data_IF_202144735280
#
_entry.id   IF_202144735280
#
_cell.length_a   1.000
_cell.length_b   1.000
_cell.length_c   1.000
_cell.angle_alpha   90.00
_cell.angle_beta   90.00
_cell.angle_gamma   90.00
#
_symmetry.space_group_name_H-M   'P 1'
#
loop_
_entity.id
_entity.type
_entity.pdbx_description
1 polymer ?
#
# COMPACT_ATOMS: atom_id res chain seq x y z
N UNK A 1 -31.17 -65.00 10.56
CA UNK A 1 -31.59 -64.60 9.38
C UNK A 1 -32.00 -63.13 8.96
N UNK A 2 -32.53 -63.26 7.34
CA UNK A 2 -32.48 -62.48 7.19
C UNK A 2 -33.49 -60.80 7.09
N UNK A 3 -32.91 -60.02 6.37
CA UNK A 3 -34.08 -58.41 6.49
C UNK A 3 -35.40 -58.53 6.02
N UNK A 4 -35.98 -57.58 6.49
CA UNK A 4 -37.42 -57.81 5.32
C UNK A 4 -36.66 -56.15 4.11
N UNK A 5 -37.12 -56.12 2.77
CA UNK A 5 -36.93 -55.25 2.13
C UNK A 5 -38.00 -54.24 1.70
N UNK A 6 -37.98 -52.78 0.74
CA UNK A 6 -38.75 -52.16 0.83
C UNK A 6 -40.02 -51.88 0.39
N UNK A 7 -40.68 -51.34 0.55
CA UNK A 7 -42.27 -50.87 0.04
C UNK A 7 -41.85 -49.94 -0.97
N UNK A 8 -41.88 -50.08 -2.37
CA UNK A 8 -42.28 -48.47 -2.72
C UNK A 8 -43.75 -48.11 -3.23
N UNK A 9 -44.09 -46.79 -4.27
CA UNK A 9 -45.12 -46.70 -5.08
C UNK A 9 -45.72 -45.17 -4.27
N UNK A 10 -46.66 -44.73 -5.31
CA UNK A 10 -46.11 -44.03 -6.21
C UNK A 10 -46.70 -42.37 -6.43
N UNK A 11 -46.43 -41.65 -7.20
CA UNK A 11 -47.31 -40.39 -7.82
C UNK A 11 -46.83 -39.46 -8.49
N UNK A 12 -47.63 -39.68 -9.63
CA UNK A 12 -47.22 -38.65 -11.05
C UNK A 12 -48.41 -37.37 -10.66
N UNK A 13 -48.05 -36.47 -11.00
CA UNK A 13 -48.75 -35.26 -12.19
C UNK A 13 -48.16 -33.76 -11.86
N UNK A 14 -48.20 -32.71 -12.93
CA UNK A 14 -48.64 -32.99 -14.39
C UNK A 14 -48.33 -31.30 -14.40
N UNK A 15 -47.93 -30.93 -15.85
CA UNK A 15 -47.95 -29.78 -16.31
C UNK A 15 -46.42 -28.16 -16.31
N UNK A 16 -46.16 -27.58 -16.78
CA UNK A 16 -46.56 -27.07 -18.29
C UNK A 16 -45.36 -26.36 -18.91
N UNK A 17 -45.65 -26.67 -20.19
CA UNK A 17 -45.15 -25.69 -21.32
C UNK A 17 -44.20 -24.41 -20.52
N UNK A 18 -43.28 -23.50 -21.10
CA UNK A 18 -42.47 -22.24 -21.12
C UNK A 18 -41.44 -22.40 -21.54
N UNK A 19 -41.04 -22.23 -22.95
CA UNK A 19 -39.34 -21.98 -23.56
C UNK A 19 -39.71 -20.38 -24.14
N UNK A 20 -38.58 -19.63 -24.11
CA UNK A 20 -37.72 -18.82 -24.27
C UNK A 20 -37.50 -17.16 -23.75
N UNK A 21 -36.72 -16.42 -23.54
CA UNK A 21 -35.67 -16.66 -23.99
C UNK A 21 -34.41 -15.97 -23.10
N UNK A 22 -33.50 -15.92 -23.21
CA UNK A 22 -32.23 -15.51 -22.86
C UNK A 22 -32.14 -13.74 -23.45
N UNK A 23 -32.05 -12.30 -22.29
CA UNK A 23 -31.77 -11.25 -23.10
C UNK A 23 -30.19 -11.64 -23.55
N UNK A 24 -29.74 -10.90 -24.88
CA UNK A 24 -28.87 -10.50 -25.26
C UNK A 24 -28.83 -9.17 -24.75
N UNK A 25 -27.91 -8.37 -24.09
CA UNK A 25 -27.14 -7.02 -24.40
C UNK A 25 -26.81 -6.34 -25.44
N UNK A 26 -28.04 -5.28 -25.96
CA UNK A 26 -27.59 -4.59 -26.40
C UNK A 26 -26.34 -3.10 -26.50
N UNK A 27 -25.91 -2.62 -26.91
CA UNK A 27 -24.46 -1.11 -26.34
C UNK A 27 -25.81 -0.19 -26.55
N UNK A 28 -26.28 1.00 -25.46
CA UNK A 28 -26.70 1.89 -25.93
C UNK A 28 -25.66 2.86 -26.30
N UNK A 29 -26.30 3.66 -27.59
CA UNK A 29 -25.52 4.78 -27.78
C UNK A 29 -25.96 5.79 -26.87
N UNK A 30 -24.87 6.68 -27.10
CA UNK A 30 -25.08 7.98 -26.38
C UNK A 30 -23.91 8.45 -25.64
N UNK A 31 -23.49 9.66 -26.05
CA UNK A 31 -22.77 10.87 -24.91
C UNK A 31 -21.52 10.96 -25.91
N UNK A 32 -21.67 12.24 -27.03
CA UNK A 32 -21.05 13.39 -27.04
C UNK A 32 -19.56 13.08 -26.41
N UNK A 33 -17.95 13.19 -27.35
CA UNK A 33 -17.22 13.80 -27.14
C UNK A 33 -16.80 14.45 -28.81
N UNK A 34 -16.69 15.81 -29.09
CA UNK A 34 -16.20 16.31 -29.72
C UNK A 34 -16.07 18.00 -29.19
N UNK A 35 -14.74 18.59 -28.32
CA UNK A 35 -13.75 18.76 -29.52
C UNK A 35 -12.41 19.46 -28.43
N UNK A 36 -11.58 19.44 -28.48
CA UNK A 36 -10.68 20.79 -28.31
C UNK A 36 -10.53 21.29 -26.95
N UNK A 37 -9.38 21.28 -25.59
CA UNK A 37 -8.90 22.04 -24.98
C UNK A 37 -6.98 22.68 -25.01
N UNK A 38 -6.95 22.40 -26.28
CA UNK A 38 -5.63 22.84 -26.23
C UNK A 38 -5.55 24.41 -26.52
N UNK A 39 -5.09 24.88 -25.60
CA UNK A 39 -4.64 26.34 -25.12
C UNK A 39 -3.48 26.14 -25.25
N UNK A 40 -2.04 26.67 -25.94
CA UNK A 40 -0.54 26.58 -26.20
C UNK A 40 -0.02 27.84 -25.26
N UNK A 41 0.49 27.40 -24.16
CA UNK A 41 1.57 28.11 -23.28
C UNK A 41 2.77 28.30 -24.83
N UNK A 42 2.63 29.71 -24.73
CA UNK A 42 3.99 30.47 -25.56
C UNK A 42 4.23 31.60 -25.26
N UNK A 43 5.57 32.16 -25.07
CA UNK A 43 6.23 33.34 -25.22
C UNK A 43 5.43 34.68 -24.75
N UNK A 44 6.46 35.64 -23.89
CA UNK A 44 6.69 37.09 -24.18
C UNK A 44 8.24 37.01 -23.67
N UNK A 45 9.05 37.13 -24.20
CA UNK A 45 10.46 37.12 -24.46
C UNK A 45 11.01 38.63 -23.31
N UNK A 46 11.89 38.49 -22.49
CA UNK A 46 12.27 40.26 -21.33
C UNK A 46 13.88 39.63 -21.27
N UNK A 47 14.64 40.37 -21.89
CA UNK A 47 16.37 40.12 -21.92
C UNK A 47 16.55 40.84 -20.56
N UNK A 48 17.92 40.56 -20.42
CA UNK A 48 18.68 41.13 -19.76
C UNK A 48 19.55 40.88 -18.58
N UNK A 49 20.74 40.33 -18.94
CA UNK A 49 21.64 39.63 -18.23
C UNK A 49 22.66 40.54 -16.88
N UNK A 50 22.97 39.40 -15.90
CA UNK A 50 24.64 40.18 -15.76
C UNK A 50 24.96 38.93 -14.39
N UNK A 51 26.12 38.64 -14.94
CA UNK A 51 26.99 38.55 -13.80
C UNK A 51 26.78 38.07 -11.96
N UNK A 52 26.91 36.67 -11.72
CA UNK A 52 27.64 36.49 -10.53
C UNK A 52 28.08 35.30 -10.47
N UNK A 53 29.39 34.82 -10.19
CA UNK A 53 30.43 33.95 -9.82
C UNK A 53 30.23 33.44 -8.07
N UNK A 54 29.95 33.08 -7.90
CA UNK A 54 30.81 32.26 -5.99
C UNK A 54 30.10 30.31 -6.52
N UNK A 55 30.54 29.54 -6.53
CA UNK A 55 31.79 29.51 -6.12
C UNK A 55 31.64 28.06 -5.05
N UNK A 56 32.04 27.53 -4.50
CA UNK A 56 31.86 26.13 -3.79
C UNK A 56 31.10 25.64 -3.60
N UNK A 57 30.91 23.87 -3.29
CA UNK A 57 31.80 23.00 -3.72
C UNK A 57 30.79 21.62 -3.57
N UNK A 58 31.33 20.61 -4.00
CA UNK A 58 32.48 20.20 -4.38
C UNK A 58 32.97 18.36 -3.55
N UNK A 59 32.49 17.68 -3.40
CA UNK A 59 33.32 16.28 -3.17
C UNK A 59 32.16 15.23 -3.08
N UNK A 60 32.33 14.67 -3.92
CA UNK A 60 32.95 13.29 -4.35
C UNK A 60 33.50 11.88 -3.81
N UNK A 61 33.01 11.32 -4.29
CA UNK A 61 33.66 9.91 -4.41
C UNK A 61 35.02 9.73 -4.09
N UNK A 62 35.25 8.98 -3.01
CA UNK A 62 36.24 7.66 -3.45
C UNK A 62 36.63 7.41 -1.66
N UNK A 63 36.72 5.80 -1.65
CA UNK A 63 36.78 5.71 -0.21
C UNK A 63 38.49 5.66 0.23
N UNK A 64 37.92 5.48 1.62
CA UNK A 64 39.23 4.75 2.67
C UNK A 64 38.67 4.07 3.59
N UNK A 65 39.22 2.57 4.09
CA UNK A 65 38.92 1.83 4.86
C UNK A 65 39.81 2.06 6.17
N UNK A 66 39.29 2.62 7.32
CA UNK A 66 40.19 1.99 8.55
C UNK A 66 39.39 2.68 9.49
N UNK A 67 38.92 2.26 10.50
CA UNK A 67 38.30 2.13 11.90
C UNK A 67 37.85 3.23 12.60
N UNK A 68 36.23 3.17 11.93
CA UNK A 68 35.22 3.63 12.98
C UNK A 68 34.54 2.57 13.34
N UNK A 69 34.73 2.13 15.27
CA UNK A 69 33.91 1.26 15.79
C UNK A 69 33.19 2.26 16.26
N UNK A 70 32.00 1.91 15.99
CA UNK A 70 30.39 1.65 16.90
C UNK A 70 29.90 3.36 17.20
N UNK A 71 29.68 3.61 15.91
CA UNK A 71 28.35 4.22 16.13
C UNK A 71 27.42 3.61 15.18
N UNK A 72 26.24 3.16 15.31
CA UNK A 72 24.98 2.33 14.36
C UNK A 72 25.48 3.28 13.51
N UNK A 73 25.19 3.49 12.44
CA UNK A 73 24.94 4.80 11.08
C UNK A 73 23.31 4.26 11.17
N UNK A 74 22.99 5.59 11.98
CA UNK A 74 21.25 5.40 11.62
C UNK A 74 20.69 5.87 10.70
N UNK A 75 21.43 5.59 9.66
CA UNK A 75 21.00 6.29 8.72
C UNK A 75 21.17 4.88 7.34
N UNK A 76 21.30 3.96 7.82
CA UNK A 76 21.84 2.47 6.79
C UNK A 76 20.53 1.66 7.23
N UNK A 77 20.27 1.48 5.49
CA UNK A 77 18.93 0.39 5.72
C UNK A 77 19.05 -0.23 6.84
N UNK A 78 19.79 -1.39 7.28
CA UNK A 78 19.81 -2.16 8.54
C UNK A 78 19.10 -1.23 9.91
N UNK A 79 19.96 -0.55 10.04
CA UNK A 79 19.33 0.72 11.26
C UNK A 79 17.79 1.00 11.28
N UNK A 80 17.23 1.45 9.68
CA UNK A 80 15.49 1.30 9.62
C UNK A 80 15.47 -0.08 9.64
N UNK A 81 15.84 -0.56 9.19
CA UNK A 81 15.19 -2.01 9.50
C UNK A 81 14.85 -2.38 10.84
N UNK A 82 15.55 -2.40 11.90
CA UNK A 82 15.85 -2.95 12.97
C UNK A 82 14.69 -2.18 13.71
N UNK A 83 14.84 -0.98 13.66
CA UNK A 83 14.47 0.65 14.05
C UNK A 83 13.16 -0.14 14.03
N UNK A 84 12.03 -0.16 13.29
CA UNK A 84 10.63 -0.09 12.73
C UNK A 84 9.47 -0.59 13.64
N UNK A 85 10.21 -1.73 14.20
CA UNK A 85 9.39 -1.87 15.48
C UNK A 85 9.36 -0.97 16.92
N UNK A 86 10.75 -0.61 16.95
CA UNK A 86 11.06 0.03 18.12
C UNK A 86 10.59 1.38 18.51
N UNK A 87 10.22 1.52 17.15
CA UNK A 87 10.47 3.34 16.18
C UNK A 87 9.37 3.33 15.18
N UNK A 88 8.13 2.62 15.40
CA UNK A 88 7.17 2.98 14.93
C UNK A 88 7.02 4.05 13.21
N UNK A 89 6.82 5.17 14.35
CA UNK A 89 6.80 6.47 13.50
C UNK A 89 8.12 6.83 12.60
N UNK A 90 8.90 5.94 12.62
CA UNK A 90 10.05 5.97 11.50
C UNK A 90 9.26 5.97 9.70
N UNK A 91 8.51 5.01 9.73
CA UNK A 91 7.42 4.76 8.34
C UNK A 91 6.96 6.13 8.10
N UNK A 92 6.63 6.89 8.92
CA UNK A 92 5.84 8.02 8.57
C UNK A 92 6.58 8.67 7.44
N UNK A 93 5.63 8.91 6.40
CA UNK A 93 6.13 9.99 4.74
C UNK A 93 6.69 8.54 4.42
N UNK A 94 6.85 7.36 4.48
CA UNK A 94 7.79 6.58 3.60
C UNK A 94 6.91 6.05 2.70
N UNK A 95 6.94 5.67 1.76
CA UNK A 95 6.20 4.86 0.73
C UNK A 95 6.40 3.47 0.72
N UNK A 96 5.44 2.85 0.05
CA UNK A 96 5.84 1.45 -0.22
C UNK A 96 6.77 0.99 -0.98
N UNK A 97 6.79 1.81 -2.10
CA UNK A 97 8.22 1.29 -2.69
C UNK A 97 9.83 1.72 -2.13
N UNK A 98 9.85 2.85 -0.92
CA UNK A 98 10.91 3.06 -0.15
C UNK A 98 11.24 2.34 0.63
N UNK A 99 10.03 1.58 1.37
CA UNK A 99 10.01 0.89 2.48
C UNK A 99 10.95 -1.02 1.79
N UNK A 100 10.51 -0.71 0.32
CA UNK A 100 10.89 -2.22 0.03
C UNK A 100 12.37 -2.29 -0.73
N UNK A 101 12.49 -0.88 -0.90
CA UNK A 101 14.20 -0.55 -1.11
C UNK A 101 15.31 -0.94 0.45
N UNK A 102 14.88 -0.09 1.16
CA UNK A 102 15.04 -0.21 2.15
C UNK A 102 15.50 -1.82 2.83
N UNK A 103 14.85 -2.20 3.13
CA UNK A 103 14.79 -3.71 3.24
C UNK A 103 15.29 -4.88 2.18
N UNK A 104 15.30 -4.51 0.91
CA UNK A 104 15.88 -4.79 -0.21
C UNK A 104 17.56 -4.29 0.18
N UNK A 105 17.99 -3.46 0.67
CA UNK A 105 19.26 -3.02 0.44
C UNK A 105 19.76 -3.19 2.26
N UNK A 106 19.20 -4.06 3.33
CA UNK A 106 19.35 -5.05 4.03
C UNK A 106 19.86 -6.48 3.86
N UNK A 107 19.35 -6.51 2.66
CA UNK A 107 19.44 -8.10 2.12
C UNK A 107 18.28 -8.71 2.72
N UNK A 108 17.07 -8.01 2.50
CA UNK A 108 15.56 -9.75 2.65
C UNK A 108 15.18 -8.75 1.02
N UNK A 109 14.78 -10.21 0.99
CA UNK A 109 14.18 -10.59 -0.07
C UNK A 109 12.25 -9.84 0.09
N UNK A 110 12.09 -8.79 -0.50
CA UNK A 110 10.80 -8.15 -0.74
C UNK A 110 9.87 -8.25 -1.68
N UNK A 111 8.57 -7.99 -1.63
CA UNK A 111 7.56 -7.82 -2.55
C UNK A 111 6.70 -6.69 -2.39
N UNK A 112 6.15 -6.30 -3.26
CA UNK A 112 5.13 -5.01 -3.15
C UNK A 112 4.00 -5.49 -4.28
N UNK A 113 3.00 -5.47 -3.74
CA UNK A 113 1.97 -6.04 -3.94
C UNK A 113 0.64 -5.08 -4.20
N UNK A 114 -0.90 -4.70 -5.10
CA UNK A 114 -1.31 -3.45 -4.60
C UNK A 114 -2.65 -4.55 -4.10
N UNK A 115 -3.17 -3.90 -3.02
CA UNK A 115 -4.12 -4.82 -2.70
C UNK A 115 -5.35 -5.22 -3.54
N UNK A 116 -5.78 -6.01 -3.83
CA UNK A 116 -6.74 -6.34 -4.74
C UNK A 116 -8.32 -6.75 -3.90
N UNK A 117 -8.15 -6.53 -2.72
CA UNK A 117 -8.94 -7.06 -1.90
C UNK A 117 -10.53 -6.52 -1.90
N UNK A 118 -11.90 -6.75 -2.46
CA UNK A 118 -13.05 -6.29 -3.20
C UNK A 118 -13.47 -5.98 -1.78
N UNK A 119 -14.38 -4.75 -1.36
CA UNK A 119 -14.41 -4.01 -0.30
C UNK A 119 -13.78 -3.68 0.29
N UNK A 120 -12.76 -3.32 0.26
CA UNK A 120 -11.68 -2.37 0.62
C UNK A 120 -11.45 -1.12 -0.20
N UNK A 121 -10.88 -0.19 0.80
CA UNK A 121 -10.38 1.09 -0.35
C UNK A 121 -9.42 0.63 -1.81
N UNK A 122 -8.94 -0.48 -1.48
CA UNK A 122 -8.05 -1.11 -2.81
C UNK A 122 -6.83 -0.08 -3.31
N UNK A 123 -6.97 1.03 -2.72
CA UNK A 123 -5.36 2.12 -2.79
C UNK A 123 -4.23 1.98 -2.07
N UNK A 124 -4.82 0.82 -1.17
CA UNK A 124 -3.68 -0.19 -0.07
C UNK A 124 -2.67 -0.85 -0.75
N UNK A 125 -1.04 -0.23 -0.58
CA UNK A 125 -0.06 -1.40 -1.02
C UNK A 125 0.24 -2.16 0.08
N UNK A 126 0.85 -3.60 0.03
CA UNK A 126 1.62 -4.31 0.81
C UNK A 126 2.91 -4.94 0.40
N UNK A 127 3.92 -4.63 1.37
CA UNK A 127 5.55 -4.70 1.79
C UNK A 127 5.68 -5.77 1.98
N UNK A 128 6.02 -7.08 1.83
CA UNK A 128 5.71 -8.56 2.63
C UNK A 128 7.48 -8.71 2.02
N UNK A 129 7.55 -9.06 3.50
CA UNK A 129 9.25 -9.28 3.49
C UNK A 129 9.30 -10.63 4.03
N UNK A 130 10.45 -11.81 3.42
CA UNK A 130 10.74 -12.59 3.74
C UNK A 130 11.76 -13.19 4.50
N UNK A 131 11.97 -13.70 5.63
CA UNK A 131 13.42 -13.92 6.23
C UNK A 131 13.33 -13.22 7.30
N UNK A 132 12.56 -11.90 7.30
CA UNK A 132 13.09 -11.32 8.47
C UNK A 132 12.04 -11.26 10.13
N UNK A 133 13.26 -11.96 10.77
CA UNK A 133 12.59 -12.58 12.15
C UNK A 133 11.76 -11.74 12.78
N UNK A 134 11.01 -10.43 12.54
CA UNK A 134 9.83 -9.69 13.43
C UNK A 134 9.16 -9.71 12.25
N UNK A 135 9.01 -8.74 11.05
CA UNK A 135 7.80 -8.24 10.26
C UNK A 135 8.06 -9.30 9.39
N UNK A 136 6.42 -9.61 9.03
CA UNK A 136 5.94 -10.49 8.15
C UNK A 136 5.66 -9.09 6.59
N UNK A 137 4.90 -8.71 6.86
CA UNK A 137 4.40 -7.35 6.05
C UNK A 137 3.64 -6.16 6.85
N UNK A 138 4.28 -5.24 5.87
CA UNK A 138 4.05 -3.75 6.32
C UNK A 138 2.94 -3.19 4.88
N UNK A 139 1.97 -2.94 5.45
CA UNK A 139 0.84 -2.16 4.54
C UNK A 139 0.93 -0.69 4.54
N UNK A 140 0.97 -0.15 3.25
CA UNK A 140 0.66 1.27 2.87
C UNK A 140 -0.44 1.57 2.56
N UNK A 141 -1.10 2.69 3.26
CA UNK A 141 -2.46 3.41 2.93
C UNK A 141 -2.05 4.20 2.85
N UNK A 142 -2.45 4.99 1.11
CA UNK A 142 -2.70 6.61 1.04
C UNK A 142 -3.37 7.55 1.84
N UNK A 143 -4.33 6.96 2.69
CA UNK A 143 -5.04 7.70 3.59
C UNK A 143 -6.52 7.35 2.78
N UNK A 144 -8.10 8.57 2.71
CA UNK A 144 -9.26 8.20 2.72
C UNK A 144 -10.24 7.03 3.16
N UNK A 145 -11.70 7.17 2.30
CA UNK A 145 -12.43 6.53 2.78
C UNK A 145 -13.01 6.36 4.54
N UNK A 146 -12.88 5.52 5.34
CA UNK A 146 -13.56 5.37 6.54
C UNK A 146 -12.76 6.63 7.09
N UNK A 147 -11.39 6.10 7.34
CA UNK A 147 -10.66 5.83 8.97
C UNK A 147 -10.25 7.29 8.39
N UNK A 148 -9.46 7.67 7.41
CA UNK A 148 -8.86 8.61 7.63
C UNK A 148 -9.26 9.74 6.20
N UNK A 149 -9.27 11.15 6.12
CA UNK A 149 -9.52 12.10 5.03
C UNK A 149 -8.22 11.90 3.73
N UNK A 150 -8.31 11.93 2.62
CA UNK A 150 -8.02 11.77 1.34
C UNK A 150 -6.32 12.53 1.67
N UNK A 151 -5.10 11.45 1.49
CA UNK A 151 -4.16 12.09 1.19
C UNK A 151 -3.29 12.45 2.96
N UNK A 152 -4.50 11.64 4.56
CA UNK A 152 -3.89 11.24 5.60
C UNK A 152 -3.33 9.47 5.57
N UNK A 153 -1.98 9.40 5.25
CA UNK A 153 -1.48 8.51 5.04
C UNK A 153 -1.58 7.72 6.23
N UNK A 154 -1.47 5.67 6.13
CA UNK A 154 -1.15 5.33 7.58
C UNK A 154 -0.83 3.83 7.55
N UNK A 155 0.38 3.48 7.71
CA UNK A 155 0.94 2.42 8.09
C UNK A 155 0.26 1.14 9.34
N UNK A 156 0.44 -0.27 8.65
CA UNK A 156 0.19 -1.28 9.57
C UNK A 156 1.01 -2.40 9.25
N UNK A 157 1.58 -2.20 10.49
CA UNK A 157 3.11 -3.26 11.04
C UNK A 157 2.00 -4.87 11.15
N UNK A 158 2.28 -5.85 10.38
CA UNK A 158 2.55 -7.26 11.23
C UNK A 158 3.98 -7.69 11.29
N UNK A 159 4.08 -7.66 12.76
CA UNK A 159 4.63 -8.98 13.45
C UNK A 159 4.58 -10.23 13.66
N UNK A 160 5.29 -11.01 13.80
CA UNK A 160 5.16 -12.19 14.10
C UNK A 160 5.63 -12.43 15.63
N UNK A 161 5.46 -11.54 16.83
CA UNK A 161 5.66 -11.73 18.13
C UNK A 161 4.89 -10.33 19.11
N UNK A 162 4.68 -9.20 18.57
CA UNK A 162 4.17 -7.97 19.04
C UNK A 162 2.31 -7.75 18.25
N UNK A 163 2.09 -8.94 17.65
CA UNK A 163 0.75 -8.66 16.40
C UNK A 163 0.51 -7.95 15.97
N UNK A 164 -0.11 -6.77 16.24
CA UNK A 164 -0.21 -5.51 14.58
C UNK A 164 0.22 -4.27 15.31
N UNK A 165 0.82 -3.43 14.72
CA UNK A 165 1.46 -2.31 15.17
C UNK A 165 0.71 -0.87 13.83
N UNK A 166 -0.33 -0.36 13.93
CA UNK A 166 -0.70 0.78 13.54
C UNK A 166 0.57 2.02 13.67
N UNK A 167 0.67 2.87 12.89
CA UNK A 167 0.76 3.91 12.44
C UNK A 167 -0.24 5.08 11.81
N UNK A 168 -0.76 5.71 12.44
CA UNK A 168 -1.84 6.89 12.01
C UNK A 168 -1.65 8.66 12.32
N UNK A 169 -2.26 9.00 11.94
CA UNK A 169 -2.92 10.61 11.97
C UNK A 169 -3.17 10.80 13.47
N UNK A 170 -3.16 12.12 14.22
CA UNK A 170 -4.23 12.22 15.40
C UNK A 170 -5.94 11.90 14.61
N UNK A 171 -6.04 12.42 13.86
CA UNK A 171 -7.34 12.73 13.06
C UNK A 171 -8.31 11.28 12.75
N UNK A 172 -7.35 9.97 12.54
CA UNK A 172 -7.49 8.63 12.35
C UNK A 172 -9.11 8.48 13.47
N UNK A 173 -10.09 8.29 12.51
CA UNK A 173 -11.40 6.96 12.93
C UNK A 173 -11.09 6.28 13.36
N UNK A 174 -11.99 6.09 14.62
CA UNK A 174 -11.83 4.11 15.12
C UNK A 174 -10.29 3.68 15.71
N UNK A 175 -9.68 4.62 15.86
CA UNK A 175 -8.53 4.02 16.27
C UNK A 175 -8.61 3.18 17.84
N UNK A 176 -9.55 3.44 18.60
CA UNK A 176 -9.74 2.35 19.53
C UNK A 176 -10.69 1.40 19.46
N UNK A 177 -10.72 0.98 18.52
CA UNK A 177 -11.46 -0.39 17.45
C UNK A 177 -10.19 -1.18 16.97
N UNK A 178 -8.73 -0.38 17.00
CA UNK A 178 -7.82 -1.60 16.58
C UNK A 178 -7.44 -2.29 17.35
N UNK A 179 -7.07 -3.60 17.01
CA UNK A 179 -6.29 -4.35 18.12
C UNK A 179 -5.08 -4.29 17.75
N UNK A 180 -3.85 -3.96 18.46
CA UNK A 180 -2.47 -3.96 18.73
C UNK A 180 -1.81 -2.89 19.01
N UNK A 181 -0.91 -2.37 18.98
CA UNK A 181 0.35 -1.38 19.23
C UNK A 181 -0.70 0.37 18.53
N UNK A 182 -1.14 1.63 18.93
CA UNK A 182 -0.76 2.53 18.02
C UNK A 182 -0.32 3.38 18.55
N UNK A 183 0.52 4.38 17.17
CA UNK A 183 1.23 5.02 17.07
C UNK A 183 0.98 6.48 16.62
N UNK A 184 0.80 7.32 16.94
CA UNK A 184 0.31 8.73 16.18
C UNK A 184 1.91 9.45 16.29
N UNK A 185 1.63 9.66 15.01
CA UNK A 185 2.71 10.18 13.82
C UNK A 185 3.05 11.84 14.13
N UNK A 186 1.90 12.15 13.99
CA UNK A 186 1.70 14.20 14.30
C UNK A 186 1.26 14.29 15.60
N UNK A 187 2.08 13.68 16.53
CA UNK A 187 1.94 14.00 18.10
C UNK A 187 2.80 14.63 18.42
#
# INVERSE_FOLDING_TARGET
>A
MAPPKPRGSPGKSEGADGASPIPTPHPAAGGMVSQENMVATTLAAGEIGRDRASTSGGQSTDGDATLSAARPNRDSPQAFVDNIVSNPRSLAGQSAHDIADQFTAAGYQVRVDQSTKRGTSQLSQQVRIEGHPEIANIQVHPGGGRHTPTGSPYWKISTSTQGRIWVIPNDFRGADELSGNVVRYDD
#
